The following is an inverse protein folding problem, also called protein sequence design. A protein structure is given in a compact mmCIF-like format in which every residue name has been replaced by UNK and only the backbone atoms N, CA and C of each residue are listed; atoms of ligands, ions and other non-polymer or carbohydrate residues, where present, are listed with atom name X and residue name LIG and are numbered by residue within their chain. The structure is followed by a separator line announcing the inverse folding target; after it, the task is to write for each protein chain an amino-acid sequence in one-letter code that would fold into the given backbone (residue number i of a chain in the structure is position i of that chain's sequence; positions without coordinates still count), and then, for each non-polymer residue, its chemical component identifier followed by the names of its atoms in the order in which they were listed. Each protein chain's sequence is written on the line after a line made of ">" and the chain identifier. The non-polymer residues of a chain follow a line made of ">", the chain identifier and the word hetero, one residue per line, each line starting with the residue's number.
data_IF_543244929265
#
_entry.id   IF_543244929265
#
_cell.length_a   1.000
_cell.length_b   1.000
_cell.length_c   1.000
_cell.angle_alpha   90.00
_cell.angle_beta   90.00
_cell.angle_gamma   90.00
#
_symmetry.space_group_name_H-M   'P 1'
#
loop_
_entity.id
_entity.type
_entity.pdbx_description
1 polymer ?
#
# COMPACT_ATOMS: atom_id res chain seq x y z
N UNK A 1 79.34 -29.87 -58.79
CA UNK A 1 78.91 -31.65 -58.50
C UNK A 1 77.92 -31.56 -57.65
N UNK A 2 77.26 -32.84 -58.56
CA UNK A 2 76.53 -33.94 -58.16
C UNK A 2 75.12 -33.27 -57.09
N UNK A 3 73.99 -33.60 -57.83
CA UNK A 3 72.66 -34.33 -57.13
C UNK A 3 72.04 -34.41 -56.07
N UNK A 4 70.68 -33.90 -57.09
CA UNK A 4 68.90 -34.28 -56.35
C UNK A 4 68.45 -33.58 -55.38
N UNK A 5 67.10 -33.27 -55.89
CA UNK A 5 65.54 -33.12 -55.41
C UNK A 5 65.45 -33.65 -53.83
N UNK A 6 64.80 -33.26 -53.43
CA UNK A 6 63.32 -33.44 -52.75
C UNK A 6 61.79 -32.42 -52.89
N UNK A 7 60.57 -32.87 -52.72
CA UNK A 7 59.41 -32.75 -52.52
C UNK A 7 59.17 -31.85 -51.34
N UNK A 8 57.91 -30.85 -51.26
CA UNK A 8 56.92 -30.91 -51.07
C UNK A 8 55.96 -29.66 -50.97
N UNK A 9 54.73 -29.57 -51.33
CA UNK A 9 53.43 -29.14 -51.33
C UNK A 9 53.58 -27.38 -51.25
N UNK A 10 52.61 -27.47 -52.28
CA UNK A 10 51.18 -26.74 -52.84
C UNK A 10 51.00 -25.96 -51.29
N UNK A 11 50.81 -25.02 -50.78
CA UNK A 11 49.75 -24.52 -49.84
C UNK A 11 49.53 -22.39 -50.21
N UNK A 12 48.92 -22.12 -51.25
CA UNK A 12 48.70 -20.48 -51.65
C UNK A 12 47.59 -19.93 -49.97
N UNK A 13 48.00 -19.52 -49.17
CA UNK A 13 47.26 -19.22 -47.98
C UNK A 13 46.26 -18.06 -48.31
N UNK A 14 45.47 -17.98 -48.41
CA UNK A 14 44.05 -17.65 -48.64
C UNK A 14 43.95 -16.82 -47.31
N UNK A 15 43.88 -15.97 -46.95
CA UNK A 15 43.70 -14.95 -45.79
C UNK A 15 41.95 -14.55 -45.57
N UNK A 16 41.09 -15.95 -45.82
CA UNK A 16 39.80 -15.19 -45.08
C UNK A 16 39.55 -14.18 -44.15
N UNK A 17 39.61 -13.24 -44.01
CA UNK A 17 39.54 -12.40 -42.85
C UNK A 17 38.12 -12.22 -42.75
N UNK A 18 37.58 -13.17 -41.51
CA UNK A 18 36.60 -13.23 -40.51
C UNK A 18 36.26 -11.62 -40.07
N UNK A 19 35.93 -10.55 -40.09
CA UNK A 19 34.87 -9.42 -39.70
C UNK A 19 34.53 -10.15 -39.00
N UNK A 20 34.69 -10.20 -37.37
CA UNK A 20 33.57 -10.54 -35.92
C UNK A 20 33.30 -9.19 -35.58
N UNK A 21 32.46 -8.58 -36.52
CA UNK A 21 31.67 -7.25 -35.78
C UNK A 21 31.44 -7.60 -34.28
N UNK A 22 31.85 -7.20 -33.48
CA UNK A 22 31.63 -7.32 -31.96
C UNK A 22 30.21 -6.15 -32.41
N UNK A 23 29.06 -6.47 -32.40
CA UNK A 23 28.09 -5.41 -31.47
C UNK A 23 28.42 -5.39 -30.47
N UNK A 24 29.24 -4.18 -29.60
CA UNK A 24 28.96 -3.84 -28.68
C UNK A 24 27.59 -3.06 -28.02
N UNK A 25 27.03 -3.78 -26.86
CA UNK A 25 25.81 -3.66 -26.68
C UNK A 25 25.80 -2.43 -25.45
N UNK A 26 26.10 -1.54 -25.64
CA UNK A 26 25.96 -0.21 -24.67
C UNK A 26 24.69 -0.43 -23.86
N UNK A 27 24.17 -1.41 -23.06
CA UNK A 27 23.17 -1.16 -22.63
C UNK A 27 22.94 0.15 -21.35
N UNK A 28 21.56 0.97 -21.91
CA UNK A 28 21.41 1.99 -21.55
C UNK A 28 21.31 2.02 -20.28
N UNK A 29 21.38 2.64 -18.88
CA UNK A 29 20.69 2.39 -17.95
C UNK A 29 19.46 2.83 -17.39
N UNK A 30 18.75 2.28 -17.30
CA UNK A 30 16.85 2.28 -17.41
C UNK A 30 17.12 2.71 -15.89
N UNK A 31 16.20 3.57 -16.37
CA UNK A 31 15.62 4.82 -15.47
C UNK A 31 13.92 4.38 -15.25
N UNK A 32 13.63 5.20 -14.12
CA UNK A 32 12.09 4.56 -13.45
C UNK A 32 11.33 5.56 -14.26
N UNK A 33 10.07 5.34 -14.10
CA UNK A 33 8.95 6.07 -14.57
C UNK A 33 8.97 7.35 -13.74
N UNK A 34 8.40 8.46 -14.01
CA UNK A 34 8.09 9.55 -12.86
C UNK A 34 6.19 9.21 -12.73
N UNK A 35 6.06 10.03 -11.07
CA UNK A 35 4.74 9.37 -10.69
C UNK A 35 3.59 10.01 -12.04
N UNK A 36 3.72 10.79 -12.86
CA UNK A 36 3.05 10.83 -13.72
C UNK A 36 2.99 10.07 -15.29
N UNK A 37 3.50 9.39 -14.99
CA UNK A 37 3.79 8.16 -16.10
C UNK A 37 3.40 7.36 -15.69
N UNK A 38 3.62 6.95 -14.33
CA UNK A 38 2.65 5.64 -13.69
C UNK A 38 1.17 6.01 -13.21
N UNK A 39 0.69 7.73 -13.47
CA UNK A 39 -0.67 7.46 -13.72
C UNK A 39 -0.85 7.56 -15.24
N UNK A 40 -0.22 7.59 -15.97
CA UNK A 40 -0.63 7.70 -17.24
C UNK A 40 -1.13 6.07 -18.00
N UNK A 41 -0.22 5.14 -16.97
CA UNK A 41 -0.66 3.49 -17.54
C UNK A 41 -1.74 3.22 -16.36
N UNK A 42 -1.69 3.59 -15.31
CA UNK A 42 -2.61 2.80 -14.17
C UNK A 42 -4.08 3.14 -14.39
N UNK A 43 -4.47 4.78 -15.01
CA UNK A 43 -5.76 5.16 -15.06
C UNK A 43 -6.51 4.27 -15.78
N UNK A 44 -6.29 4.05 -17.24
CA UNK A 44 -6.83 2.78 -18.03
C UNK A 44 -6.89 1.54 -17.90
N UNK A 45 -6.20 1.32 -17.02
CA UNK A 45 -5.94 -0.19 -16.02
C UNK A 45 -7.04 -0.41 -15.05
N UNK A 46 -7.24 0.57 -14.51
CA UNK A 46 -7.94 0.42 -13.14
C UNK A 46 -9.57 0.88 -13.56
N UNK A 47 -10.40 -0.02 -12.84
CA UNK A 47 -11.58 0.31 -13.29
C UNK A 47 -12.53 0.42 -11.62
N UNK A 48 -13.60 1.35 -11.35
CA UNK A 48 -14.45 1.29 -10.36
C UNK A 48 -15.64 -0.59 -10.50
N UNK A 49 -15.22 -1.08 -9.40
CA UNK A 49 -16.41 -2.29 -8.61
C UNK A 49 -17.34 -1.60 -7.78
N UNK A 50 -18.43 -1.58 -8.85
CA UNK A 50 -19.59 -0.80 -7.77
C UNK A 50 -21.10 -2.05 -7.17
N UNK A 51 -21.24 -1.83 -6.23
CA UNK A 51 -22.64 -2.26 -6.43
C UNK A 51 -23.69 -1.27 -5.63
N UNK A 52 -25.04 -2.13 -5.54
CA UNK A 52 -25.99 -1.40 -4.00
C UNK A 52 -25.62 -1.25 -2.83
N UNK A 53 -24.37 -1.78 -2.70
CA UNK A 53 -24.05 -2.27 -0.70
C UNK A 53 -22.58 -1.11 -1.06
N UNK A 54 -22.01 -0.66 -1.81
CA UNK A 54 -20.90 -0.08 -1.65
C UNK A 54 -19.96 -0.38 -2.90
N UNK A 55 -19.10 0.28 -2.52
CA UNK A 55 -17.83 0.51 -3.48
C UNK A 55 -16.77 0.85 -3.97
N UNK A 56 -15.41 -0.37 -4.88
CA UNK A 56 -14.42 -0.38 -4.39
C UNK A 56 -13.58 -0.21 -5.85
N UNK A 57 -12.44 -0.77 -6.02
CA UNK A 57 -11.53 -0.87 -7.21
C UNK A 57 -11.04 -2.35 -7.70
N UNK A 58 -10.58 -1.70 -8.83
CA UNK A 58 -9.71 -3.22 -9.21
C UNK A 58 -8.97 -3.08 -10.15
N UNK A 59 -8.23 -3.97 -11.10
CA UNK A 59 -7.76 -3.58 -12.42
C UNK A 59 -7.71 -4.97 -13.46
N UNK A 60 -7.62 -4.71 -14.36
CA UNK A 60 -7.37 -5.16 -15.67
C UNK A 60 -6.54 -6.18 -16.14
N UNK A 61 -6.44 -7.49 -15.76
CA UNK A 61 -4.95 -8.79 -16.12
C UNK A 61 -5.34 -9.12 -16.81
N UNK A 62 -6.48 -9.61 -17.47
CA UNK A 62 -6.55 -10.42 -18.47
C UNK A 62 -7.43 -10.15 -19.96
N UNK A 63 -7.60 -10.68 -20.63
CA UNK A 63 -8.23 -10.29 -22.00
C UNK A 63 -8.64 -11.33 -23.07
N UNK A 64 -9.72 -12.41 -23.17
CA UNK A 64 -9.78 -13.50 -24.18
C UNK A 64 -10.92 -13.11 -24.89
N UNK A 65 -10.88 -12.94 -25.91
CA UNK A 65 -11.98 -12.38 -26.69
C UNK A 65 -12.27 -11.39 -26.32
N UNK A 66 -13.91 -11.02 -25.99
CA UNK A 66 -14.14 -9.67 -25.96
C UNK A 66 -14.60 -9.80 -24.17
N UNK A 67 -13.74 -10.72 -23.36
CA UNK A 67 -14.15 -10.94 -22.28
C UNK A 67 -13.15 -10.25 -21.35
N UNK A 68 -13.25 -9.71 -20.23
CA UNK A 68 -11.61 -9.01 -19.64
C UNK A 68 -12.13 -9.51 -18.36
N UNK A 69 -11.17 -9.50 -17.67
CA UNK A 69 -10.65 -10.38 -16.33
C UNK A 69 -10.39 -9.06 -15.18
N UNK A 70 -11.04 -8.34 -14.51
CA UNK A 70 -10.04 -7.68 -13.03
C UNK A 70 -10.21 -8.73 -12.08
N UNK A 71 -9.01 -8.13 -11.54
CA UNK A 71 -8.43 -8.52 -9.98
C UNK A 71 -9.19 -7.47 -9.11
N UNK A 72 -9.40 -7.92 -8.05
CA UNK A 72 -10.17 -6.95 -7.20
C UNK A 72 -9.81 -7.72 -5.42
N UNK A 73 -10.06 -6.86 -4.27
CA UNK A 73 -10.08 -8.04 -3.22
C UNK A 73 -11.64 -8.70 -2.83
N UNK A 74 -11.53 -9.38 -1.82
CA UNK A 74 -12.91 -9.89 -1.61
C UNK A 74 -13.71 -9.55 -1.06
N UNK A 75 -13.45 -8.74 -0.21
CA UNK A 75 -14.78 -7.69 0.62
C UNK A 75 -15.24 -6.76 -0.25
N UNK A 76 -14.50 -6.37 -1.40
CA UNK A 76 -15.43 -5.39 -2.46
C UNK A 76 -16.52 -6.21 -3.05
N UNK A 77 -16.63 -7.66 -3.04
CA UNK A 77 -17.59 -8.37 -3.84
C UNK A 77 -18.17 -9.59 -2.80
N UNK A 78 -17.87 -9.13 -1.74
CA UNK A 78 -18.11 -10.22 -0.63
C UNK A 78 -19.64 -10.82 -0.45
N UNK A 79 -20.40 -10.37 -1.20
CA UNK A 79 -21.98 -10.37 -1.26
C UNK A 79 -22.63 -11.45 -2.56
N UNK A 80 -23.21 -12.54 -2.46
CA UNK A 80 -23.09 -13.84 -3.50
C UNK A 80 -24.57 -13.71 -4.26
N UNK A 81 -25.17 -12.64 -3.48
CA UNK A 81 -26.56 -12.00 -4.21
C UNK A 81 -27.06 -10.78 -4.99
N UNK A 82 -26.01 -10.27 -4.67
CA UNK A 82 -26.29 -8.27 -5.60
C UNK A 82 -25.22 -8.92 -6.60
N UNK A 83 -26.04 -7.54 -7.45
CA UNK A 83 -25.13 -7.34 -9.15
C UNK A 83 -24.43 -6.69 -9.22
N UNK A 84 -22.84 -6.89 -9.47
CA UNK A 84 -21.55 -5.78 -9.57
C UNK A 84 -21.27 -5.87 -10.76
N UNK A 85 -21.06 -4.16 -11.24
CA UNK A 85 -21.15 -3.58 -12.33
C UNK A 85 -19.03 -3.16 -12.00
N UNK A 86 -18.75 -3.11 -13.33
CA UNK A 86 -17.55 -2.24 -13.40
C UNK A 86 -17.48 -1.18 -14.28
N UNK A 87 -17.14 -0.10 -13.84
CA UNK A 87 -17.15 0.87 -14.77
C UNK A 87 -15.47 1.30 -15.03
N UNK A 88 -15.58 1.50 -16.48
CA UNK A 88 -14.16 1.41 -16.98
C UNK A 88 -13.64 3.06 -17.00
N UNK A 89 -11.92 3.25 -17.42
CA UNK A 89 -11.51 4.33 -17.39
C UNK A 89 -12.01 5.49 -18.41
N UNK A 90 -12.95 4.93 -19.41
CA UNK A 90 -13.48 5.25 -20.55
C UNK A 90 -15.05 5.94 -19.72
N UNK A 91 -15.26 5.68 -18.63
CA UNK A 91 -17.05 5.89 -18.27
C UNK A 91 -17.71 5.20 -18.59
N UNK A 92 -17.81 4.07 -19.11
CA UNK A 92 -18.37 2.76 -19.44
C UNK A 92 -18.70 2.22 -18.34
N UNK A 93 -19.87 1.99 -18.28
CA UNK A 93 -20.74 0.75 -17.18
C UNK A 93 -20.86 -0.56 -17.48
N UNK A 94 -20.42 -2.19 -17.39
CA UNK A 94 -20.56 -3.17 -17.66
C UNK A 94 -20.71 -4.07 -16.69
N UNK A 95 -21.84 -4.69 -16.89
CA UNK A 95 -22.07 -5.74 -15.78
C UNK A 95 -21.28 -6.76 -15.84
N UNK A 96 -20.87 -7.04 -14.66
CA UNK A 96 -20.10 -8.30 -14.17
C UNK A 96 -21.28 -9.97 -14.94
N UNK A 97 -20.09 -10.59 -15.62
CA UNK A 97 -20.59 -11.82 -15.91
C UNK A 97 -20.50 -12.55 -15.06
N UNK A 98 -19.01 -12.87 -14.44
CA UNK A 98 -19.10 -13.60 -13.67
C UNK A 98 -18.64 -12.92 -12.02
N UNK A 99 -19.09 -13.40 -10.93
CA UNK A 99 -17.48 -12.98 -9.47
C UNK A 99 -17.23 -14.35 -8.70
N UNK A 100 -16.10 -14.29 -9.24
CA UNK A 100 -15.36 -15.10 -8.38
C UNK A 100 -14.60 -15.33 -7.12
N UNK A 101 -14.72 -15.43 -5.75
CA UNK A 101 -14.36 -15.04 -4.67
C UNK A 101 -13.25 -16.16 -4.41
N UNK A 102 -11.72 -15.76 -4.35
CA UNK A 102 -10.78 -16.52 -3.90
C UNK A 102 -10.36 -17.00 -2.56
N UNK A 103 -10.50 -15.66 -1.90
CA UNK A 103 -10.81 -16.11 -0.44
C UNK A 103 -11.80 -17.26 -0.13
N UNK A 104 -11.35 -18.56 0.64
CA UNK A 104 -12.79 -19.65 0.80
C UNK A 104 -12.38 -20.14 2.29
N UNK A 105 -11.40 -19.53 3.11
CA UNK A 105 -11.03 -19.40 4.73
C UNK A 105 -10.66 -17.91 5.06
N UNK A 106 -11.31 -18.09 6.53
CA UNK A 106 -10.72 -16.33 6.81
C UNK A 106 -9.48 -16.05 7.04
N UNK A 107 -8.71 -17.36 6.80
CA UNK A 107 -6.61 -17.32 6.60
C UNK A 107 -6.28 -17.23 5.26
N UNK A 108 -7.24 -17.30 4.14
CA UNK A 108 -7.08 -17.02 2.93
C UNK A 108 -7.06 -15.82 2.12
N UNK A 109 -6.15 -15.66 1.03
CA UNK A 109 -6.14 -14.45 0.68
C UNK A 109 -7.17 -13.30 0.10
N UNK A 110 -7.22 -12.37 0.78
CA UNK A 110 -8.56 -11.56 0.77
C UNK A 110 -8.35 -10.93 -0.88
N UNK A 111 -8.78 -11.79 -2.18
CA UNK A 111 -8.98 -11.62 -3.54
C UNK A 111 -10.24 -12.11 -4.01
N UNK A 112 -10.16 -11.63 -5.34
CA UNK A 112 -11.63 -11.82 -6.02
C UNK A 112 -11.37 -11.85 -7.58
N UNK A 113 -11.81 -12.17 -8.58
CA UNK A 113 -11.93 -12.12 -9.86
C UNK A 113 -13.46 -11.53 -10.15
N UNK A 114 -13.79 -10.60 -10.97
CA UNK A 114 -14.42 -10.11 -11.70
C UNK A 114 -14.52 -10.20 -13.19
N UNK A 115 -15.41 -10.90 -13.82
CA UNK A 115 -15.27 -10.80 -15.25
C UNK A 115 -16.28 -10.09 -15.81
N UNK A 116 -16.06 -9.46 -17.16
CA UNK A 116 -17.07 -8.47 -17.41
C UNK A 116 -17.09 -8.55 -19.56
N UNK A 117 -17.98 -8.20 -20.31
CA UNK A 117 -17.52 -8.40 -21.77
C UNK A 117 -17.45 -7.09 -22.43
N UNK A 118 -16.80 -6.70 -22.88
CA UNK A 118 -16.91 -5.20 -23.48
C UNK A 118 -16.28 -5.49 -25.09
N UNK A 119 -17.55 -4.60 -26.58
CA UNK A 119 -16.23 -4.37 -27.50
C UNK A 119 -15.53 -3.28 -27.66
N UNK A 120 -15.28 -2.73 -26.40
CA UNK A 120 -13.80 -1.60 -26.77
C UNK A 120 -12.68 -2.37 -26.26
N UNK A 121 -12.17 -1.72 -26.62
CA UNK A 121 -10.26 -2.32 -26.56
C UNK A 121 -10.23 -0.96 -24.54
N UNK A 122 -9.95 -2.08 -24.01
CA UNK A 122 -8.72 -1.75 -22.63
C UNK A 122 -7.07 -2.58 -22.47
N UNK A 123 -6.37 -1.15 -22.25
CA UNK A 123 -5.47 -2.11 -21.82
C UNK A 123 -5.36 -2.68 -20.52
N UNK A 124 -4.21 -4.20 -20.98
CA UNK A 124 -4.18 -5.14 -19.76
C UNK A 124 -2.70 -4.76 -19.50
N UNK A 125 -3.22 -4.86 -17.54
CA UNK A 125 -1.84 -4.74 -16.68
C UNK A 125 -0.83 -5.61 -16.89
N UNK A 126 0.35 -5.23 -16.97
CA UNK A 126 1.73 -5.69 -16.84
C UNK A 126 1.62 -6.15 -15.06
N UNK A 127 2.26 -7.49 -14.62
CA UNK A 127 2.28 -7.99 -13.54
C UNK A 127 3.63 -8.41 -13.19
N UNK A 128 4.42 -7.77 -11.95
CA UNK A 128 5.63 -8.31 -11.64
C UNK A 128 5.78 -9.06 -10.10
N UNK A 129 6.92 -9.90 -9.96
CA UNK A 129 7.07 -10.43 -8.84
C UNK A 129 7.15 -9.66 -7.80
N UNK A 130 5.70 -9.88 -6.90
CA UNK A 130 5.84 -8.69 -5.78
C UNK A 130 7.11 -9.26 -4.77
N UNK A 131 7.90 -10.00 -4.81
CA UNK A 131 9.38 -10.48 -3.93
C UNK A 131 10.14 -8.77 -4.30
N UNK A 132 10.35 -8.42 -5.34
CA UNK A 132 11.07 -7.47 -5.66
C UNK A 132 10.64 -6.02 -4.93
N UNK A 133 9.47 -5.78 -4.38
CA UNK A 133 8.69 -4.94 -3.49
C UNK A 133 9.00 -5.05 -2.06
N UNK A 134 11.00 -4.63 -2.16
CA UNK A 134 11.33 -4.88 -0.34
C UNK A 134 11.03 -3.53 0.34
N UNK A 135 11.30 -3.55 1.71
CA UNK A 135 11.34 -2.36 2.52
C UNK A 135 11.72 -1.03 1.87
N UNK A 136 11.40 0.26 1.79
CA UNK A 136 12.03 1.50 0.92
C UNK A 136 12.11 1.34 -0.49
N UNK A 137 10.86 0.61 -0.88
CA UNK A 137 10.35 0.45 -2.74
C UNK A 137 9.50 1.10 -2.76
N UNK A 138 10.05 2.36 -3.35
CA UNK A 138 9.09 3.52 -4.11
C UNK A 138 7.52 2.69 -4.82
N UNK A 139 6.73 2.68 -4.20
CA UNK A 139 5.08 1.95 -4.58
C UNK A 139 4.35 3.27 -5.18
N UNK A 140 3.11 3.10 -5.94
CA UNK A 140 1.92 3.70 -6.06
C UNK A 140 0.72 2.94 -5.99
N UNK A 141 -0.35 3.38 -5.70
CA UNK A 141 -1.64 2.74 -4.92
C UNK A 141 -2.54 3.39 -6.00
N UNK A 142 -2.97 3.37 -6.88
CA UNK A 142 -4.44 3.98 -7.76
C UNK A 142 -5.43 2.62 -7.25
N UNK A 143 -6.87 3.91 -7.63
CA UNK A 143 -7.98 3.74 -7.01
C UNK A 143 -8.75 4.98 -6.88
N UNK A 144 -10.18 4.66 -6.78
CA UNK A 144 -11.68 5.55 -6.65
C UNK A 144 -11.76 6.10 -5.21
N UNK A 145 -11.30 6.82 -4.64
CA UNK A 145 -12.14 6.98 -3.56
C UNK A 145 -13.28 7.35 -3.44
N UNK A 146 -14.10 6.74 -2.71
CA UNK A 146 -15.69 6.99 -2.30
C UNK A 146 -15.74 7.77 -0.93
N UNK A 147 -15.00 8.80 -0.91
CA UNK A 147 -15.16 10.46 0.03
C UNK A 147 -16.12 10.64 0.03
N UNK A 148 -16.47 11.70 1.12
CA UNK A 148 -17.66 13.10 1.12
C UNK A 148 -19.24 12.46 0.27
N UNK A 149 -19.68 11.25 0.30
CA UNK A 149 -20.40 10.96 -0.10
C UNK A 149 -20.37 10.48 -1.33
N UNK A 150 -19.62 10.56 -2.42
CA UNK A 150 -19.49 9.98 -3.92
C UNK A 150 -19.55 8.63 -3.97
N UNK A 151 -20.62 7.98 -4.86
CA UNK A 151 -20.95 7.02 -5.15
C UNK A 151 -20.58 6.70 -6.49
N UNK A 152 -20.29 5.59 -7.27
CA UNK A 152 -20.34 5.20 -8.99
C UNK A 152 -19.42 6.08 -9.38
N UNK A 153 -20.20 6.74 -10.91
CA UNK A 153 -19.63 7.58 -11.56
C UNK A 153 -19.28 8.70 -10.99
N UNK A 154 -19.41 9.34 -9.83
CA UNK A 154 -19.44 10.91 -9.10
C UNK A 154 -17.70 10.86 -8.58
N UNK A 155 -16.92 9.17 -8.57
CA UNK A 155 -15.73 8.87 -7.81
C UNK A 155 -14.89 9.20 -8.86
N UNK A 156 -13.50 10.14 -8.69
CA UNK A 156 -13.00 10.48 -9.58
C UNK A 156 -11.43 9.56 -8.57
N UNK A 157 -10.47 9.29 -9.87
CA UNK A 157 -9.70 8.52 -9.55
C UNK A 157 -8.51 9.16 -8.81
N UNK A 158 -8.15 8.65 -7.95
CA UNK A 158 -6.55 9.01 -7.11
C UNK A 158 -5.80 8.26 -6.87
N UNK A 159 -4.41 8.46 -7.84
CA UNK A 159 -2.94 8.25 -7.61
C UNK A 159 -2.22 8.74 -6.15
N UNK A 160 -1.66 7.73 -5.07
CA UNK A 160 -1.15 8.14 -4.02
C UNK A 160 0.51 7.31 -4.03
N UNK A 161 1.71 7.98 -3.64
CA UNK A 161 2.73 7.57 -3.56
C UNK A 161 3.26 7.20 -2.54
N UNK A 162 4.03 5.80 -2.13
CA UNK A 162 3.91 5.27 -1.15
C UNK A 162 5.69 4.73 -0.82
N UNK A 163 6.03 4.64 0.39
CA UNK A 163 7.10 3.42 -0.05
C UNK A 163 6.89 2.49 1.10
N UNK A 164 7.34 0.86 0.56
CA UNK A 164 6.82 0.07 1.20
C UNK A 164 7.91 0.29 2.77
N UNK A 165 7.09 -0.04 3.99
CA UNK A 165 7.40 -0.04 5.02
C UNK A 165 8.13 -1.14 6.03
N UNK A 166 7.02 -2.70 5.75
CA UNK A 166 7.44 -3.59 6.04
C UNK A 166 6.76 -5.01 5.15
N UNK A 167 7.58 -6.08 5.85
CA UNK A 167 6.75 -7.13 5.06
C UNK A 167 6.90 -8.37 5.85
N UNK A 168 5.78 -8.72 6.87
CA UNK A 168 5.54 -9.64 7.78
C UNK A 168 5.30 -10.88 7.10
N UNK A 169 5.99 -11.98 7.48
CA UNK A 169 6.03 -13.34 7.03
C UNK A 169 4.27 -14.04 7.04
N UNK A 170 3.76 -13.34 8.01
CA UNK A 170 2.43 -13.93 7.99
C UNK A 170 1.44 -12.57 9.00
N UNK A 171 0.45 -12.61 7.58
CA UNK A 171 -0.59 -11.96 8.59
C UNK A 171 -2.23 -11.95 7.66
N UNK A 172 -3.39 -12.03 8.83
CA UNK A 172 -4.78 -12.33 8.28
C UNK A 172 -4.84 -12.15 6.84
N UNK A 173 -5.18 -13.00 5.62
CA UNK A 173 -5.60 -12.57 4.62
C UNK A 173 -4.58 -11.91 3.62
N UNK A 174 -3.55 -12.00 3.75
CA UNK A 174 -2.32 -12.01 3.11
C UNK A 174 -1.73 -10.92 2.98
N UNK A 175 -2.51 -9.78 3.65
CA UNK A 175 -1.77 -8.21 3.89
C UNK A 175 -0.59 -7.94 4.56
N UNK A 176 0.03 -8.09 3.73
CA UNK A 176 1.58 -8.44 3.54
C UNK A 176 2.69 -7.64 3.53
N UNK A 177 2.37 -6.93 2.28
CA UNK A 177 2.63 -5.82 1.49
C UNK A 177 2.14 -4.33 1.89
N UNK A 178 3.04 -3.68 3.26
CA UNK A 178 2.68 -2.58 3.96
C UNK A 178 3.23 -1.62 3.30
N UNK A 179 2.47 0.01 3.63
CA UNK A 179 3.25 0.97 2.72
C UNK A 179 2.76 2.28 3.54
N UNK A 180 2.97 3.34 3.31
CA UNK A 180 2.59 4.86 3.79
C UNK A 180 1.97 5.59 2.71
N UNK A 181 1.50 4.95 1.80
CA UNK A 181 0.16 5.57 0.86
C UNK A 181 -0.59 6.18 1.64
N UNK A 182 -0.88 7.52 1.01
CA UNK A 182 -2.64 8.25 1.58
C UNK A 182 -3.70 7.63 0.62
N UNK A 183 -4.40 6.33 1.70
CA UNK A 183 -5.27 5.49 0.85
C UNK A 183 -6.73 6.28 1.49
N UNK A 184 -7.91 6.03 0.61
CA UNK A 184 -9.04 6.12 1.06
C UNK A 184 -10.04 5.30 0.84
N UNK A 185 -11.40 4.80 1.78
CA UNK A 185 -12.63 3.77 0.92
C UNK A 185 -12.79 3.98 -0.14
N UNK A 186 -13.34 2.53 -0.55
CA UNK A 186 -13.43 2.56 -2.24
C UNK A 186 -12.15 2.77 -3.04
N UNK A 187 -11.11 2.72 -2.75
CA UNK A 187 -9.34 2.67 -3.42
C UNK A 187 -9.21 0.54 -2.93
N UNK A 188 -10.09 0.45 -1.65
CA UNK A 188 -9.77 -1.17 -1.80
C UNK A 188 -9.74 -1.36 -3.04
N UNK A 189 -9.09 -2.70 -3.57
CA UNK A 189 -9.45 -4.02 -4.53
C UNK A 189 -7.93 -3.00 -6.04
N UNK A 190 -8.09 -1.67 -5.60
CA UNK A 190 -7.25 -0.55 -6.86
C UNK A 190 -5.73 -1.33 -6.80
N UNK A 191 -5.14 -1.38 -7.88
CA UNK A 191 -3.31 -1.60 -7.88
C UNK A 191 -2.95 -1.07 -7.58
N UNK A 192 -1.52 -2.08 -6.87
CA UNK A 192 -0.46 -1.30 -6.23
C UNK A 192 0.75 -1.73 -7.35
N UNK A 193 1.12 -0.40 -7.58
CA UNK A 193 2.43 -0.36 -8.70
C UNK A 193 4.19 -0.23 -8.31
N UNK A 194 4.83 -0.69 -8.93
CA UNK A 194 6.22 -0.30 -8.58
C UNK A 194 6.07 0.88 -9.58
N UNK A 195 7.57 1.24 -9.48
CA UNK A 195 8.10 2.38 -10.11
C UNK A 195 8.35 2.24 -11.89
N UNK A 196 7.56 0.87 -12.63
CA UNK A 196 7.79 0.81 -13.99
C UNK A 196 6.44 0.61 -14.44
N UNK A 197 5.30 0.85 -13.22
CA UNK A 197 3.57 1.08 -13.80
C UNK A 197 3.56 -0.70 -13.24
N UNK A 198 4.42 -1.66 -13.19
CA UNK A 198 3.83 -2.94 -12.93
C UNK A 198 2.97 -3.68 -11.57
N UNK A 199 1.57 -4.15 -11.67
CA UNK A 199 0.68 -4.58 -10.65
C UNK A 199 1.75 -5.66 -9.82
N UNK A 200 2.14 -5.02 -8.55
CA UNK A 200 2.95 -5.97 -7.59
C UNK A 200 1.89 -6.16 -6.28
N UNK A 201 0.84 -5.90 -6.30
CA UNK A 201 -0.67 -5.89 -4.90
C UNK A 201 -1.57 -5.51 -5.33
N UNK A 202 -2.78 -5.76 -4.67
CA UNK A 202 -3.93 -5.03 -4.55
C UNK A 202 -3.85 -4.72 -3.18
N UNK A 203 -4.24 -3.07 -3.14
CA UNK A 203 -4.79 -2.52 -1.79
C UNK A 203 -6.02 -3.05 -0.94
N UNK A 204 -5.93 -3.11 0.21
CA UNK A 204 -7.42 -3.62 0.40
C UNK A 204 -7.59 -3.31 2.05
N UNK A 205 -6.57 -3.06 2.62
CA UNK A 205 -6.52 -2.60 4.28
C UNK A 205 -5.87 -0.83 4.17
N UNK A 206 -6.72 -0.41 4.63
CA UNK A 206 -6.31 0.95 5.74
C UNK A 206 -6.05 0.73 7.22
N UNK A 207 -5.25 0.77 7.70
CA UNK A 207 -4.97 0.15 8.95
C UNK A 207 -5.22 1.24 9.97
N UNK A 208 -6.82 0.91 10.49
CA UNK A 208 -6.96 1.51 11.71
C UNK A 208 -6.31 0.43 12.82
N UNK A 209 -5.30 1.39 13.56
CA UNK A 209 -4.83 0.51 14.71
C UNK A 209 -5.66 0.77 16.10
N UNK A 210 -5.81 -0.45 16.87
CA UNK A 210 -7.02 -0.38 18.10
C UNK A 210 -6.03 -0.11 19.71
N UNK A 211 -6.50 1.18 19.66
CA UNK A 211 -5.83 1.46 21.24
C UNK A 211 -6.80 0.93 21.85
N UNK A 212 -6.39 -0.02 23.07
CA UNK A 212 -7.16 -0.86 23.63
C UNK A 212 -7.00 0.10 25.27
N UNK A 213 -7.86 0.91 25.38
CA UNK A 213 -8.26 1.53 26.42
C UNK A 213 -8.01 0.74 27.69
N UNK A 214 -7.64 1.35 28.69
CA UNK A 214 -7.74 1.13 29.80
C UNK A 214 -9.27 0.61 30.79
N UNK A 215 -9.67 0.83 29.88
CA UNK A 215 -11.26 0.62 30.52
C UNK A 215 -11.81 -0.77 29.56
N UNK A 216 -11.02 -1.42 28.62
CA UNK A 216 -11.09 -2.43 28.38
C UNK A 216 -12.30 -1.95 26.63
N UNK A 217 -11.97 -0.62 26.12
CA UNK A 217 -12.87 -0.50 24.58
C UNK A 217 -11.63 -0.38 23.55
N UNK A 218 -12.40 -0.38 23.06
CA UNK A 218 -11.28 -0.30 21.58
C UNK A 218 -11.54 0.77 20.49
N UNK A 219 -10.82 1.62 20.31
CA UNK A 219 -10.97 2.82 19.22
C UNK A 219 -10.10 2.64 18.22
N UNK A 220 -10.65 2.73 16.90
CA UNK A 220 -10.23 2.87 15.52
C UNK A 220 -9.30 3.85 15.51
N UNK A 221 -7.93 4.20 15.25
CA UNK A 221 -7.14 5.45 15.07
C UNK A 221 -6.29 5.24 13.34
N UNK A 222 -6.77 5.87 12.51
CA UNK A 222 -6.05 5.71 11.22
C UNK A 222 -4.10 5.50 11.82
N UNK A 223 -3.75 4.67 11.35
CA UNK A 223 -2.17 4.64 11.87
C UNK A 223 -1.26 5.01 11.23
N UNK A 224 -1.72 5.38 9.68
CA UNK A 224 -0.91 5.77 8.32
C UNK A 224 -0.28 4.60 7.64
N UNK A 225 -0.66 3.74 7.89
CA UNK A 225 -0.73 2.31 7.40
C UNK A 225 -1.36 2.12 6.60
N UNK A 226 -1.04 1.51 5.40
CA UNK A 226 -2.24 0.86 4.67
C UNK A 226 -1.20 -0.56 4.22
N UNK A 227 -1.90 -1.55 3.64
CA UNK A 227 -1.52 -2.62 3.17
C UNK A 227 -2.23 -2.92 2.10
N UNK A 228 -1.77 -3.89 1.70
CA UNK A 228 -1.54 -4.89 -0.03
C UNK A 228 -1.45 -6.21 -0.13
N UNK A 229 -2.42 -7.12 -0.67
CA UNK A 229 -2.45 -8.35 -0.52
C UNK A 229 -1.34 -8.46 -1.88
N UNK A 230 -0.13 -8.84 -1.62
CA UNK A 230 0.78 -9.18 -2.40
C UNK A 230 0.72 -10.05 -4.19
N UNK A 231 0.83 -9.18 -5.36
CA UNK A 231 0.14 -10.33 -6.28
C UNK A 231 0.89 -12.12 -6.56
N UNK A 232 1.84 -12.36 -5.84
CA UNK A 232 2.45 -13.37 -5.96
C UNK A 232 1.11 -14.58 -4.91
N UNK A 233 0.47 -13.74 -4.57
CA UNK A 233 -0.56 -14.80 -3.66
C UNK A 233 -1.87 -15.41 -4.79
N UNK A 234 -1.97 -14.31 -5.68
CA UNK A 234 -3.15 -14.44 -6.96
C UNK A 234 -2.40 -15.60 -7.64
N UNK A 235 -0.86 -15.20 -7.98
CA UNK A 235 -0.89 -16.44 -8.91
C UNK A 235 -0.32 -17.92 -8.13
N UNK A 236 -0.54 -17.97 -6.99
CA UNK A 236 -0.76 -19.64 -6.79
C UNK A 236 -2.82 -19.78 -6.81
N UNK A 237 -3.09 -18.67 -6.87
CA UNK A 237 -4.74 -18.99 -6.96
C UNK A 237 -5.10 -18.89 -8.46
N UNK A 238 -4.30 -18.94 -9.78
CA UNK A 238 -4.88 -19.05 -10.93
C UNK A 238 -6.02 -20.41 -11.47
N UNK A 239 -5.79 -21.50 -11.32
CA UNK A 239 -6.60 -22.42 -11.09
C UNK A 239 -8.20 -22.57 -10.67
N UNK A 240 -8.00 -21.66 -9.13
CA UNK A 240 -9.13 -21.17 -8.61
C UNK A 240 -9.86 -20.09 -9.25
N UNK A 241 -9.07 -19.24 -9.50
CA UNK A 241 -9.49 -17.98 -10.50
C UNK A 241 -9.89 -18.76 -11.92
N UNK A 242 -9.91 -19.32 -12.32
CA UNK A 242 -10.35 -20.23 -13.64
C UNK A 242 -9.39 -19.33 -15.06
N UNK A 243 -7.79 -19.26 -14.27
CA UNK A 243 -7.61 -18.59 -15.51
C UNK A 243 -5.70 -19.57 -15.93
N UNK A 244 -5.28 -19.15 -16.64
CA UNK A 244 -4.02 -19.88 -16.61
C UNK A 244 -2.69 -18.59 -17.11
N UNK A 245 -1.81 -18.97 -16.79
CA UNK A 245 -0.48 -17.91 -16.78
C UNK A 245 -0.41 -17.19 -18.09
N UNK A 246 -0.48 -17.94 -19.19
CA UNK A 246 -0.16 -17.39 -20.34
C UNK A 246 -0.92 -16.29 -20.86
N UNK A 247 -2.10 -16.50 -20.05
CA UNK A 247 -3.30 -15.24 -20.37
C UNK A 247 -2.85 -13.78 -19.33
N UNK A 248 -1.77 -13.92 -18.49
CA UNK A 248 -1.39 -12.90 -18.18
C UNK A 248 -0.09 -12.40 -18.59
N UNK A 249 0.06 -10.80 -18.58
CA UNK A 249 1.37 -10.06 -19.26
C UNK A 249 2.30 -9.91 -17.86
N UNK A 250 3.37 -11.18 -17.78
CA UNK A 250 3.88 -11.50 -16.51
C UNK A 250 5.95 -10.74 -16.97
N UNK A 251 5.99 -9.74 -16.16
CA UNK A 251 7.32 -9.13 -16.19
C UNK A 251 8.21 -9.49 -14.89
N UNK A 252 9.08 -10.23 -15.09
CA UNK A 252 10.16 -10.43 -14.43
C UNK A 252 11.69 -10.18 -14.56
N UNK A 253 11.58 -8.91 -14.71
CA UNK A 253 12.43 -8.24 -14.77
C UNK A 253 12.66 -7.14 -14.01
N UNK A 254 14.26 -7.47 -13.00
CA UNK A 254 14.15 -6.44 -11.59
C UNK A 254 13.72 -5.07 -11.68
N UNK A 255 12.93 -4.17 -10.98
CA UNK A 255 12.06 -3.04 -11.38
C UNK A 255 13.73 -2.56 -11.27
N UNK A 256 13.64 -1.19 -12.02
CA UNK A 256 14.31 -0.02 -12.13
C UNK A 256 13.77 0.42 -10.63
N UNK A 257 15.09 0.43 -9.69
CA UNK A 257 14.45 0.82 -8.24
C UNK A 257 14.80 2.35 -8.83
N UNK A 258 13.54 3.55 -8.83
CA UNK A 258 14.02 4.44 -8.95
C UNK A 258 14.66 5.33 -7.85
N UNK A 259 15.38 7.01 -8.28
CA UNK A 259 15.87 7.04 -7.24
C UNK A 259 14.95 6.91 -5.70
N UNK A 260 15.58 5.82 -4.92
CA UNK A 260 15.49 6.10 -3.47
C UNK A 260 15.24 7.26 -3.55
N UNK A 261 14.26 8.37 -3.06
CA UNK A 261 14.23 9.83 -2.88
C UNK A 261 15.42 9.82 -1.92
N UNK A 262 16.47 9.81 -2.59
CA UNK A 262 17.73 9.93 -1.68
C UNK A 262 17.55 9.53 -0.71
N UNK A 263 17.12 8.66 -0.10
CA UNK A 263 17.04 8.14 1.76
C UNK A 263 18.19 7.96 1.98
N UNK A 264 18.98 8.31 1.99
CA UNK A 264 20.22 8.12 3.06
C UNK A 264 20.19 7.38 4.46
N UNK A 265 20.02 6.16 4.40
CA UNK A 265 19.52 5.62 5.22
C UNK A 265 19.78 6.02 6.77
N UNK A 266 20.52 7.26 6.74
CA UNK A 266 20.65 8.03 8.22
C UNK A 266 19.88 9.38 8.38
N UNK A 267 19.10 9.24 6.61
CA UNK A 267 17.85 10.86 7.06
C UNK A 267 16.54 10.78 7.57
N UNK A 268 16.16 11.39 8.17
CA UNK A 268 14.92 11.65 8.77
C UNK A 268 13.80 10.85 8.60
N UNK A 269 13.70 10.73 7.30
CA UNK A 269 12.57 9.84 6.22
C UNK A 269 12.91 8.67 6.86
N UNK A 270 14.05 8.13 6.38
CA UNK A 270 14.24 6.56 6.67
C UNK A 270 14.13 6.07 7.86
N UNK A 271 14.67 6.60 8.89
CA UNK A 271 14.33 6.53 10.34
C UNK A 271 12.80 7.10 10.49
N UNK A 272 12.21 7.61 10.61
CA UNK A 272 11.13 7.97 10.39
C UNK A 272 10.29 6.46 10.08
N UNK A 273 10.67 6.06 8.46
CA UNK A 273 9.46 4.63 8.29
C UNK A 273 10.17 3.83 9.03
N UNK A 274 11.43 3.29 9.44
CA UNK A 274 12.15 1.79 10.14
C UNK A 274 11.57 2.28 11.58
N UNK A 275 11.12 2.82 12.18
CA UNK A 275 10.58 3.45 13.48
C UNK A 275 8.86 3.24 13.72
N UNK A 276 8.35 3.30 12.14
CA UNK A 276 6.80 3.06 11.73
C UNK A 276 6.79 1.47 11.88
N UNK A 277 7.76 0.83 11.07
CA UNK A 277 7.74 -0.74 10.97
C UNK A 277 7.93 -1.73 12.12
N UNK A 278 9.18 -1.28 12.73
CA UNK A 278 9.08 -1.60 14.21
C UNK A 278 8.13 -1.54 15.28
N UNK A 279 7.45 -0.35 15.43
CA UNK A 279 6.14 -0.31 15.61
C UNK A 279 5.54 -1.33 15.80
N UNK A 280 4.65 -1.85 14.46
CA UNK A 280 4.05 -2.14 13.55
C UNK A 280 4.50 -4.04 14.20
N UNK A 281 5.61 -4.08 14.60
CA UNK A 281 5.90 -5.39 14.77
C UNK A 281 5.68 -5.61 16.26
N UNK A 282 5.57 -4.53 17.08
CA UNK A 282 5.21 -4.30 18.50
C UNK A 282 6.60 -4.14 19.16
N UNK A 283 7.94 -3.95 18.37
CA UNK A 283 9.24 -3.74 18.78
C UNK A 283 9.23 -2.44 19.06
N UNK A 284 8.57 -1.82 19.97
CA UNK A 284 7.99 -0.74 20.37
C UNK A 284 9.36 0.30 20.78
N UNK A 285 10.12 -0.44 21.34
CA UNK A 285 11.25 0.22 22.06
C UNK A 285 12.49 0.61 20.94
N UNK A 286 12.68 -0.25 20.02
CA UNK A 286 13.54 -0.30 18.67
C UNK A 286 12.29 0.89 17.69
N UNK A 287 11.23 1.32 18.21
CA UNK A 287 10.59 2.20 17.01
C UNK A 287 10.45 3.67 17.84
N UNK A 288 10.79 3.83 19.06
CA UNK A 288 11.06 5.01 19.57
C UNK A 288 12.78 5.49 19.16
N UNK A 289 13.57 4.64 19.23
CA UNK A 289 15.09 4.64 18.81
C UNK A 289 15.24 5.37 17.60
N UNK A 290 14.39 4.63 16.84
CA UNK A 290 14.33 4.86 15.22
C UNK A 290 13.91 6.72 14.74
N UNK A 291 12.39 6.68 15.55
CA UNK A 291 11.45 8.13 15.34
C UNK A 291 12.61 9.39 16.12
N UNK A 292 13.39 9.00 17.27
CA UNK A 292 14.23 9.84 17.83
C UNK A 292 15.59 10.14 17.06
N UNK A 293 15.97 8.88 16.42
CA UNK A 293 17.37 9.14 14.98
C UNK A 293 16.54 10.10 14.08
N UNK A 294 15.26 10.13 13.54
CA UNK A 294 14.42 10.78 12.92
C UNK A 294 14.75 12.30 13.22
N UNK A 295 14.00 12.52 14.54
CA UNK A 295 14.30 13.96 15.05
C UNK A 295 15.54 14.67 15.19
N UNK A 296 16.47 13.53 15.27
CA UNK A 296 17.88 14.16 15.42
C UNK A 296 18.25 14.97 14.03
N UNK A 297 17.85 14.12 13.34
CA UNK A 297 18.50 14.32 11.37
C UNK A 297 17.46 15.40 11.19
N UNK A 298 16.44 15.72 11.66
CA UNK A 298 15.53 16.54 11.06
C UNK A 298 14.14 17.13 12.56
N UNK A 299 14.88 18.13 13.16
CA UNK A 299 13.88 18.30 14.10
C UNK A 299 12.64 19.10 13.71
N UNK A 300 11.98 18.95 14.52
CA UNK A 300 10.30 18.81 14.06
C UNK A 300 9.97 18.13 12.87
N UNK A 301 10.36 16.79 12.50
CA UNK A 301 10.00 16.75 11.13
C UNK A 301 8.63 16.51 10.80
N UNK A 302 7.91 16.18 11.47
CA UNK A 302 6.43 16.08 10.95
C UNK A 302 5.46 15.78 12.48
N UNK A 303 4.06 15.68 12.74
CA UNK A 303 3.49 16.14 13.88
C UNK A 303 3.30 14.35 14.15
N UNK A 304 2.79 13.53 12.75
CA UNK A 304 3.18 12.32 13.05
C UNK A 304 4.06 11.28 13.47
N UNK A 305 5.26 12.06 13.19
CA UNK A 305 6.25 11.41 14.26
C UNK A 305 5.92 11.28 15.58
N UNK A 306 6.26 12.39 16.39
CA UNK A 306 5.79 12.78 17.83
C UNK A 306 4.54 11.68 18.48
N UNK A 307 3.51 12.00 17.53
CA UNK A 307 2.25 10.70 17.74
C UNK A 307 2.48 9.60 17.42
N UNK A 308 3.17 9.10 16.47
CA UNK A 308 3.65 7.69 16.67
C UNK A 308 4.77 7.33 18.13
N UNK A 309 5.85 8.41 17.81
CA UNK A 309 6.37 8.17 19.48
C UNK A 309 5.32 7.75 20.37
N UNK A 310 4.57 8.63 20.60
CA UNK A 310 3.28 8.73 21.87
C UNK A 310 3.05 6.95 22.12
N UNK A 311 2.38 6.55 20.72
CA UNK A 311 1.92 5.36 20.10
C UNK A 311 2.63 4.06 20.69
N UNK A 312 4.08 4.17 20.24
CA UNK A 312 5.17 3.07 21.38
C UNK A 312 5.37 2.82 22.06
N UNK A 313 4.88 4.77 22.83
CA UNK A 313 5.12 4.42 24.27
C UNK A 313 4.08 3.75 25.20
N UNK A 314 2.95 4.04 24.48
CA UNK A 314 1.79 3.44 24.79
C UNK A 314 1.52 2.04 24.92
N UNK A 315 1.90 1.53 23.89
CA UNK A 315 2.65 -0.04 23.72
C UNK A 315 3.32 -0.49 24.61
N UNK A 316 4.54 -0.35 24.83
CA UNK A 316 5.70 -0.71 25.94
C UNK A 316 4.40 -0.81 27.12
N UNK A 317 3.65 0.09 27.88
CA UNK A 317 3.18 0.01 28.77
C UNK A 317 1.70 -1.08 29.45
N UNK A 318 2.09 -2.07 30.26
CA UNK A 318 1.00 -2.56 30.84
C UNK A 318 1.87 -2.91 32.04
N UNK A 319 3.46 -2.32 32.78
CA UNK A 319 3.53 -2.78 33.81
C UNK A 319 4.53 -1.57 34.80
N UNK A 320 4.61 -0.33 33.96
CA UNK A 320 5.28 0.73 34.61
C UNK A 320 4.41 1.66 34.58
N UNK A 321 3.61 2.55 35.79
CA UNK A 321 3.38 3.86 36.23
C UNK A 321 3.83 4.82 36.25
N UNK A 322 5.16 5.20 35.43
CA UNK A 322 5.83 6.50 35.37
C UNK A 322 5.11 7.19 33.71
N UNK A 323 5.09 5.84 32.79
CA UNK A 323 5.03 6.47 32.07
C UNK A 323 4.16 7.13 30.83
N UNK A 324 2.78 7.35 31.57
CA UNK A 324 2.09 7.90 30.81
C UNK A 324 2.41 9.03 30.72
N UNK A 325 2.81 9.93 31.86
CA UNK A 325 3.59 11.18 31.33
C UNK A 325 4.60 12.07 30.58
N UNK A 326 4.81 10.51 29.27
CA UNK A 326 6.07 10.48 28.38
C UNK A 326 5.11 10.32 27.41
N UNK A 327 4.30 9.53 27.68
CA UNK A 327 2.81 9.85 25.88
C UNK A 327 2.42 10.88 25.80
N UNK A 328 1.83 11.54 26.99
CA UNK A 328 1.31 12.76 27.13
C UNK A 328 2.06 13.78 26.37
N UNK A 329 3.46 14.12 27.13
CA UNK A 329 4.38 14.68 26.54
C UNK A 329 4.39 14.83 24.51
N UNK A 330 4.46 13.02 24.15
CA UNK A 330 4.47 12.85 22.91
C UNK A 330 3.51 13.94 22.09
N UNK A 331 2.34 13.39 22.73
CA UNK A 331 0.92 13.93 21.93
C UNK A 331 1.11 15.51 21.94
N UNK A 332 1.50 16.06 23.12
CA UNK A 332 1.22 17.16 23.35
C UNK A 332 1.90 17.93 22.05
N UNK A 333 3.09 17.72 22.14
CA UNK A 333 4.64 17.44 20.64
C UNK A 333 3.50 18.00 19.32
N UNK A 334 2.91 16.47 18.83
CA UNK A 334 2.47 16.40 17.99
C UNK A 334 0.78 17.58 17.96
N UNK A 335 0.52 17.95 18.82
CA UNK A 335 -0.58 18.59 18.89
C UNK A 335 -0.21 20.10 18.69
N UNK A 336 1.30 20.62 19.19
CA UNK A 336 1.34 22.10 19.05
C UNK A 336 1.91 21.95 17.57
N UNK A 337 2.36 20.76 16.83
CA UNK A 337 3.29 20.98 15.79
C UNK A 337 1.37 20.98 14.36
N UNK A 338 0.42 20.51 15.02
CA UNK A 338 -1.34 20.26 13.91
C UNK A 338 -2.06 20.16 15.25
N UNK A 339 -2.05 21.95 15.36
CA UNK A 339 -3.44 21.95 16.29
C UNK A 339 -5.01 21.52 15.69
N UNK A 340 -4.86 20.50 14.62
CA UNK A 340 -6.12 20.00 13.88
C UNK A 340 -6.02 18.62 13.69
N UNK A 341 -4.85 17.76 14.99
CA UNK A 341 -5.01 16.74 14.94
C UNK A 341 -5.48 15.60 15.82
N UNK A 342 -6.57 15.96 15.53
CA UNK A 342 -7.96 15.07 15.94
C UNK A 342 -7.48 13.43 16.64
N UNK A 343 -6.91 12.70 16.33
CA UNK A 343 -6.28 11.55 16.91
C UNK A 343 -5.06 11.86 17.62
N UNK A 344 -4.55 12.83 17.69
CA UNK A 344 -3.34 13.08 19.04
C UNK A 344 -4.11 13.54 20.24
N UNK A 345 -4.99 14.41 19.99
CA UNK A 345 -6.39 14.82 21.20
C UNK A 345 -6.62 13.75 22.14
N UNK A 346 -7.35 12.77 21.21
CA UNK A 346 -7.92 11.35 21.71
C UNK A 346 -7.37 10.49 22.55
N UNK A 347 -6.02 10.47 21.67
CA UNK A 347 -5.01 9.32 22.58
C UNK A 347 -3.97 10.13 23.28
N UNK A 348 -4.14 11.72 23.56
CA UNK A 348 -3.61 12.28 24.64
C UNK A 348 -4.74 11.90 25.98
N UNK A 349 -6.03 12.15 25.41
CA UNK A 349 -7.06 12.33 26.50
C UNK A 349 -6.82 10.68 27.09
N UNK A 350 -6.65 9.15 26.78
CA UNK A 350 -6.37 8.24 27.14
C UNK A 350 -5.15 7.95 27.70
N UNK A 351 -3.99 9.00 27.68
CA UNK A 351 -3.30 8.95 28.15
C UNK A 351 -3.43 9.31 29.49
N UNK A 352 -3.95 10.94 29.74
CA UNK A 352 -4.53 11.13 30.50
C UNK A 352 -5.66 10.24 31.44
N UNK A 353 -6.37 10.04 30.91
CA UNK A 353 -7.13 8.52 31.85
C UNK A 353 -6.22 7.55 32.52
N UNK A 354 -5.28 7.15 31.92
CA UNK A 354 -4.06 6.14 32.45
C UNK A 354 -3.69 6.77 33.37
N UNK A 355 -3.57 8.28 33.41
CA UNK A 355 -2.44 9.06 34.60
C UNK A 355 -3.85 9.32 35.54
N UNK A 356 -4.86 8.50 35.35
CA UNK A 356 -6.24 9.32 36.67
C UNK A 356 -6.48 11.05 36.48
N UNK A 357 -6.22 11.73 35.32
CA UNK A 357 -6.38 12.78 34.76
C UNK A 357 -7.80 13.01 34.34
N UNK A 358 -8.87 12.62 35.06
CA UNK A 358 -9.90 12.55 34.33
C UNK A 358 -10.78 14.28 33.51
N UNK A 359 -10.34 15.14 34.63
CA UNK A 359 -11.18 16.84 33.92
C UNK A 359 -9.95 17.00 32.35
N UNK A 360 -8.74 16.56 32.00
CA UNK A 360 -7.79 16.58 31.23
C UNK A 360 -8.08 15.88 30.23
N UNK A 361 -8.73 14.55 30.38
CA UNK A 361 -8.82 13.55 29.24
C UNK A 361 -10.57 13.93 28.29
N UNK A 362 -11.49 14.60 29.35
CA UNK A 362 -12.46 15.20 29.17
C UNK A 362 -12.86 16.30 27.98
N UNK A 363 -11.54 17.41 28.49
CA UNK A 363 -11.64 18.45 27.93
C UNK A 363 -10.31 17.93 26.68
N UNK A 364 -9.97 16.71 26.03
CA UNK A 364 -9.28 16.51 25.37
C UNK A 364 -10.25 15.93 24.06
N UNK A 365 -11.11 15.12 24.75
CA UNK A 365 -12.00 14.02 23.83
C UNK A 365 -12.92 15.14 23.41
N UNK A 366 -13.54 15.83 23.83
CA UNK A 366 -14.11 17.20 23.45
C UNK A 366 -13.54 18.05 22.46
N UNK A 367 -12.25 18.26 22.29
CA UNK A 367 -11.33 18.66 21.21
C UNK A 367 -11.12 17.53 19.85
N UNK A 368 -11.27 16.55 20.51
CA UNK A 368 -11.25 15.52 19.08
C UNK A 368 -12.69 15.11 18.78
N UNK A 369 -13.67 15.40 19.63
CA UNK A 369 -14.81 15.03 18.79
C UNK A 369 -14.99 16.21 18.04
N UNK A 370 -14.90 17.50 18.50
CA UNK A 370 -14.99 18.82 17.50
C UNK A 370 -14.34 18.39 16.31
N UNK A 371 -13.12 18.19 16.17
CA UNK A 371 -12.33 18.02 15.00
C UNK A 371 -12.55 17.21 14.27
N UNK A 372 -13.16 15.69 14.60
CA UNK A 372 -13.93 14.33 13.95
C UNK A 372 -14.66 15.18 13.66
N UNK A 373 -15.91 15.66 13.93
CA UNK A 373 -17.10 16.22 13.37
C UNK A 373 -16.85 17.04 11.88
N UNK A 374 -15.78 17.87 12.58
CA UNK A 374 -15.42 18.94 11.21
C UNK A 374 -15.15 18.39 10.09
N UNK A 375 -13.90 17.31 10.48
CA UNK A 375 -13.75 15.89 9.14
C UNK A 375 -14.57 15.11 9.07
N UNK A 376 -15.70 15.22 9.10
CA UNK A 376 -17.05 13.88 8.64
C UNK A 376 -16.37 12.61 9.04
N UNK A 377 -15.81 12.67 10.58
CA UNK A 377 -15.54 11.35 10.86
C UNK A 377 -16.23 10.55 12.07
N UNK A 378 -17.60 10.32 11.30
CA UNK A 378 -18.64 10.37 12.09
C UNK A 378 -18.61 9.05 13.44
N UNK A 379 -17.96 8.14 12.94
CA UNK A 379 -17.59 6.86 14.16
C UNK A 379 -16.84 7.58 15.19
N UNK A 380 -15.60 8.12 14.97
CA UNK A 380 -14.45 8.60 15.92
C UNK A 380 -15.32 9.61 16.98
N UNK A 381 -16.44 10.77 16.09
CA UNK A 381 -16.74 11.61 17.05
C UNK A 381 -17.98 11.14 18.00
N UNK A 382 -18.53 9.57 17.27
CA UNK A 382 -19.46 9.10 18.31
C UNK A 382 -18.91 7.97 19.71
N UNK A 383 -17.74 7.85 19.10
CA UNK A 383 -16.92 7.27 19.67
C UNK A 383 -16.53 8.61 21.58
N UNK A 384 -15.74 9.36 21.07
CA UNK A 384 -15.12 10.62 22.02
C UNK A 384 -16.43 11.20 22.18
N UNK A 385 -17.49 11.08 21.84
CA UNK A 385 -18.75 11.74 22.53
C UNK A 385 -19.49 10.72 24.05
N UNK A 386 -19.25 9.31 23.04
CA UNK A 386 -19.39 8.16 24.54
C UNK A 386 -18.73 8.45 25.21
N UNK A 387 -17.26 8.57 25.09
CA UNK A 387 -15.83 8.49 26.13
C UNK A 387 -16.55 9.62 26.93
N UNK A 388 -17.06 10.86 26.48
CA UNK A 388 -16.99 12.14 27.42
C UNK A 388 -18.56 11.74 28.56
N UNK A 389 -19.46 11.06 28.06
CA UNK A 389 -20.22 10.72 28.82
C UNK A 389 -20.49 10.19 29.86
N UNK A 390 -19.93 8.86 29.80
CA UNK A 390 -19.08 7.62 30.15
C UNK A 390 -18.17 8.53 31.81
N UNK A 391 -17.57 9.46 31.32
CA UNK A 391 -16.58 10.73 32.19
C UNK A 391 -17.26 11.62 32.72
N UNK A 392 -18.30 11.40 32.93
CA UNK A 392 -19.55 12.69 33.36
C UNK A 392 -20.24 11.97 34.59
#
# INVERSE_FOLDING_TARGET
>A
MNINFSRFDTLSSVLAGTTAALTIVISQPAIAKTPQEVANIAGPLTVQVNSSLGDGSGVIIAKNGKTYTVLTVNHVVEKSDIKYTVRTSKGKNYQATSVTRLQKAQTDPDLAVVKFESPEEYPVATIADSDTAVIGTQIYVYGYPATGGLFGADREPELSPGLVTSRPSNRPEAYNLRYQAVTWSGMSGGPVFDSEARVIGLHGQGEFGFAQTSSGEVAPIKTGFNAAVPINNFMLQLTAAGMNKSELKVDKTPAVQGPISIINPQDAQAYYFRGLSRLDQGDAWEAIADFNKALAAKPNYTPELYFNIGNAITLIGSSDTTRGSTAIQAYTRAIAANPGFADAYYNRALAHLENKEKPEAIADFQKAAELYKQGGRTSAYLDARKRIEQLQ
#
